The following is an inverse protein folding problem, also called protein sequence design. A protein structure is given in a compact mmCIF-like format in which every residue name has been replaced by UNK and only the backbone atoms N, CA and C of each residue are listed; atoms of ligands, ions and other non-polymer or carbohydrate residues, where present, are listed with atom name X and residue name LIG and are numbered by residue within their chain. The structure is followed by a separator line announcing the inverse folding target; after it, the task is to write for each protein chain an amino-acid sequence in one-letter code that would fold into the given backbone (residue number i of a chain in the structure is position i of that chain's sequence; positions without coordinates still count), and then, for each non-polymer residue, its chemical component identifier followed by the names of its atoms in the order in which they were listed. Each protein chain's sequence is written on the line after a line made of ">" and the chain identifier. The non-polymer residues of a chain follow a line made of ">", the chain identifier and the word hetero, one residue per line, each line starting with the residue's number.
data_IF_312010056457
#
_entry.id   IF_312010056457
#
_cell.length_a   1.000
_cell.length_b   1.000
_cell.length_c   1.000
_cell.angle_alpha   90.00
_cell.angle_beta   90.00
_cell.angle_gamma   90.00
#
_symmetry.space_group_name_H-M   'P 1'
#
loop_
_entity.id
_entity.type
_entity.pdbx_description
1 polymer ?
#
# COMPACT_ATOMS: atom_id res chain seq x y z
N UNK A 1 23.19 -8.75 -46.93
CA UNK A 1 24.26 -8.80 -46.69
C UNK A 1 24.98 -7.23 -46.89
N UNK A 2 25.33 -6.90 -45.47
CA UNK A 2 26.34 -5.82 -45.36
C UNK A 2 26.48 -4.99 -44.33
N UNK A 3 27.20 -5.12 -43.37
CA UNK A 3 27.41 -4.40 -42.23
C UNK A 3 28.74 -3.73 -41.98
N UNK A 4 28.84 -2.54 -41.22
CA UNK A 4 29.72 -2.18 -41.05
C UNK A 4 29.99 -2.10 -39.24
N UNK A 5 30.49 -2.74 -38.72
CA UNK A 5 31.40 -2.46 -37.40
C UNK A 5 32.04 -1.33 -37.39
N UNK A 6 32.07 -0.43 -36.84
CA UNK A 6 33.37 0.94 -36.53
C UNK A 6 33.17 0.82 -34.71
N UNK A 7 33.97 0.31 -34.14
CA UNK A 7 34.73 0.61 -32.97
C UNK A 7 35.67 1.96 -32.81
N UNK A 8 35.24 2.85 -31.77
CA UNK A 8 36.24 3.84 -31.66
C UNK A 8 36.13 4.31 -30.56
N UNK A 9 36.69 4.31 -29.33
CA UNK A 9 37.50 4.41 -28.15
C UNK A 9 36.83 5.62 -27.20
N UNK A 10 36.69 4.87 -25.97
CA UNK A 10 36.86 6.00 -24.86
C UNK A 10 37.44 6.97 -24.72
N UNK A 11 36.90 7.81 -23.72
CA UNK A 11 37.27 8.73 -22.39
C UNK A 11 36.03 9.17 -21.28
N UNK A 12 36.93 9.03 -20.08
CA UNK A 12 35.96 9.25 -18.82
C UNK A 12 35.26 10.45 -18.78
N UNK A 13 34.59 10.44 -17.80
CA UNK A 13 34.80 11.27 -16.24
C UNK A 13 33.46 10.39 -15.25
N UNK A 14 34.26 9.59 -14.29
CA UNK A 14 33.33 9.10 -13.43
C UNK A 14 33.28 10.25 -11.97
N UNK A 15 32.29 11.02 -12.06
CA UNK A 15 32.04 11.95 -10.72
C UNK A 15 31.41 11.55 -9.51
N UNK A 16 32.49 10.76 -8.62
CA UNK A 16 31.60 10.56 -7.95
C UNK A 16 31.45 11.23 -6.65
N UNK A 17 30.22 11.63 -6.77
CA UNK A 17 29.82 12.45 -5.54
C UNK A 17 29.69 12.31 -4.28
N UNK A 18 30.69 12.16 -3.41
CA UNK A 18 30.59 12.31 -1.98
C UNK A 18 30.29 12.70 -1.19
N UNK A 19 28.74 12.65 -0.75
CA UNK A 19 27.94 13.26 0.25
C UNK A 19 28.95 13.31 1.86
N UNK A 20 29.44 13.49 2.43
CA UNK A 20 30.11 13.18 3.43
C UNK A 20 28.99 13.37 4.42
N UNK A 21 28.50 12.32 5.65
CA UNK A 21 27.88 12.27 6.72
C UNK A 21 28.47 13.36 7.77
N UNK A 22 27.99 14.59 7.89
CA UNK A 22 28.26 15.11 9.12
C UNK A 22 28.04 14.93 10.49
N UNK A 23 28.40 13.71 11.14
CA UNK A 23 28.20 13.34 12.28
C UNK A 23 28.58 14.06 13.60
N UNK A 24 27.75 14.48 14.35
CA UNK A 24 28.22 15.60 15.04
C UNK A 24 28.77 15.31 16.61
N UNK A 25 30.13 14.40 16.44
CA UNK A 25 30.74 13.89 17.64
C UNK A 25 30.93 14.96 18.62
N UNK A 26 30.81 14.76 19.53
CA UNK A 26 31.05 14.80 21.01
C UNK A 26 31.39 14.19 22.13
N UNK A 27 32.74 13.72 22.17
CA UNK A 27 33.71 13.22 23.04
C UNK A 27 34.51 14.12 23.87
N UNK A 28 34.27 14.36 24.84
CA UNK A 28 35.15 13.92 26.19
C UNK A 28 34.61 12.96 27.46
N UNK A 29 35.40 12.41 27.31
CA UNK A 29 36.86 12.06 28.34
C UNK A 29 36.54 11.54 30.16
N UNK A 30 37.22 10.32 29.87
CA UNK A 30 36.98 9.15 31.24
C UNK A 30 37.97 9.93 32.03
N UNK A 31 38.88 9.55 33.44
CA UNK A 31 38.12 9.39 34.64
C UNK A 31 38.76 9.46 35.62
N UNK A 32 38.53 9.04 37.05
CA UNK A 32 38.13 7.26 37.45
C UNK A 32 36.98 7.82 38.81
N UNK A 33 36.92 6.61 39.38
CA UNK A 33 35.73 6.90 40.31
C UNK A 33 36.87 6.78 41.86
N UNK A 34 36.40 7.12 43.24
CA UNK A 34 36.16 6.09 44.10
C UNK A 34 34.85 6.92 45.22
N UNK A 35 34.01 5.76 45.49
CA UNK A 35 33.35 5.79 47.08
C UNK A 35 32.53 6.53 47.32
N UNK A 36 31.54 6.72 47.70
CA UNK A 36 30.18 6.54 48.94
C UNK A 36 29.56 5.91 49.12
N UNK A 37 29.27 5.32 50.01
CA UNK A 37 28.09 4.85 50.51
C UNK A 37 26.47 4.60 49.96
N UNK A 38 25.81 3.36 50.07
CA UNK A 38 24.68 3.34 50.57
C UNK A 38 23.27 3.98 50.54
N UNK A 39 22.38 3.96 50.59
CA UNK A 39 21.13 4.00 50.42
C UNK A 39 20.30 3.32 50.19
N UNK A 40 19.63 1.84 50.56
CA UNK A 40 18.35 1.38 49.97
C UNK A 40 16.92 1.66 50.44
N UNK A 41 15.66 2.11 49.39
CA UNK A 41 15.11 2.28 49.74
C UNK A 41 14.18 1.67 48.49
N UNK A 42 13.03 0.80 48.81
CA UNK A 42 12.19 -0.21 48.15
C UNK A 42 10.75 0.32 47.85
N UNK A 43 10.48 0.20 46.19
CA UNK A 43 8.93 0.00 45.80
C UNK A 43 7.98 0.92 46.18
N UNK A 44 7.57 1.68 44.82
CA UNK A 44 6.33 2.01 44.71
C UNK A 44 6.24 1.81 42.97
N UNK A 45 5.99 0.37 42.06
CA UNK A 45 5.43 0.63 41.12
C UNK A 45 3.78 1.21 40.97
N UNK A 46 3.52 1.96 40.71
CA UNK A 46 2.63 2.76 39.64
C UNK A 46 2.73 2.65 38.21
N UNK A 47 1.87 2.29 37.39
CA UNK A 47 1.82 2.83 35.76
C UNK A 47 1.45 3.54 35.40
N UNK A 48 2.48 4.48 34.92
CA UNK A 48 2.45 6.08 34.28
C UNK A 48 1.66 5.57 32.97
N UNK A 49 0.49 5.79 32.95
CA UNK A 49 -0.34 6.22 31.83
C UNK A 49 0.84 6.89 31.05
N UNK A 50 1.31 6.61 30.33
CA UNK A 50 1.95 7.53 28.97
C UNK A 50 1.12 7.58 27.73
N UNK A 51 0.40 8.94 27.98
CA UNK A 51 -0.86 9.55 27.12
C UNK A 51 -0.10 10.65 26.86
N UNK A 52 1.09 10.52 26.08
CA UNK A 52 1.56 12.38 25.30
C UNK A 52 0.72 12.82 24.69
N UNK A 53 -0.74 13.08 24.90
CA UNK A 53 -0.98 14.25 23.85
C UNK A 53 -0.57 15.41 24.00
N UNK A 54 0.38 15.26 22.83
CA UNK A 54 1.11 16.88 22.69
C UNK A 54 0.21 17.76 22.00
N UNK A 55 -0.42 18.79 22.33
CA UNK A 55 -1.11 19.58 21.85
C UNK A 55 -0.48 20.43 20.79
N UNK A 56 -1.21 20.18 19.55
CA UNK A 56 -0.99 21.23 18.57
C UNK A 56 -0.43 22.78 18.82
N UNK A 57 0.27 23.33 18.22
CA UNK A 57 0.66 24.72 18.30
C UNK A 57 -0.35 26.01 18.87
N UNK A 58 -1.54 25.45 18.10
CA UNK A 58 -2.73 26.73 17.92
C UNK A 58 -3.92 26.25 19.48
N UNK A 59 -3.87 24.66 20.08
CA UNK A 59 -4.18 24.46 21.06
C UNK A 59 -5.31 23.14 20.70
N UNK A 60 -5.60 22.88 19.44
CA UNK A 60 -6.85 21.97 18.91
C UNK A 60 -6.13 21.24 19.55
N UNK A 61 -6.86 20.47 19.99
CA UNK A 61 -7.32 18.69 20.36
C UNK A 61 -7.70 18.57 18.58
N UNK A 62 -7.33 17.20 18.30
CA UNK A 62 -6.97 16.83 17.09
C UNK A 62 -8.26 15.71 17.64
N UNK A 63 -9.44 15.50 16.85
CA UNK A 63 -10.55 14.64 17.15
C UNK A 63 -10.10 12.97 16.80
N UNK A 64 -9.96 12.47 18.00
CA UNK A 64 -9.09 10.73 17.65
C UNK A 64 -10.58 10.11 17.49
N UNK A 65 -11.10 10.28 15.92
CA UNK A 65 -12.02 9.00 15.88
C UNK A 65 -11.54 7.66 16.04
N UNK A 66 -13.11 7.12 15.99
CA UNK A 66 -12.83 5.55 16.00
C UNK A 66 -12.29 5.00 14.78
N UNK A 67 -11.41 4.10 14.72
CA UNK A 67 -10.29 3.40 13.73
C UNK A 67 -11.34 2.58 12.94
N UNK A 68 -11.82 2.74 11.38
CA UNK A 68 -12.20 1.55 11.07
C UNK A 68 -12.27 -0.02 10.88
N UNK A 69 -13.09 -0.25 11.52
CA UNK A 69 -12.50 -2.02 11.79
C UNK A 69 -13.03 -2.59 10.59
N UNK A 70 -12.53 -3.73 9.49
CA UNK A 70 -13.11 -4.18 8.21
C UNK A 70 -12.87 -5.38 8.69
N UNK A 71 -14.38 -6.09 9.22
CA UNK A 71 -14.48 -7.57 9.12
C UNK A 71 -15.10 -8.55 8.51
N UNK A 72 -13.63 -8.62 7.56
CA UNK A 72 -12.72 -9.58 6.50
C UNK A 72 -13.42 -10.95 6.60
N UNK A 73 -13.53 -11.46 7.84
CA UNK A 73 -13.90 -13.08 8.49
C UNK A 73 -15.79 -12.80 7.72
N UNK A 74 -16.05 -12.22 8.24
CA UNK A 74 -17.94 -11.88 8.07
C UNK A 74 -18.36 -12.12 6.37
N UNK A 75 -16.92 -11.56 5.12
CA UNK A 75 -17.71 -11.75 4.33
C UNK A 75 -17.32 -12.29 3.19
N UNK A 76 -17.04 -14.05 3.96
CA UNK A 76 -17.14 -14.98 3.58
C UNK A 76 -16.57 -15.56 2.71
N UNK A 77 -16.25 -16.71 3.10
CA UNK A 77 -15.58 -17.91 2.34
C UNK A 77 -16.28 -18.57 0.94
N UNK A 78 -16.93 -18.81 0.68
CA UNK A 78 -18.10 -19.19 -0.43
C UNK A 78 -16.96 -19.30 -1.30
N UNK A 79 -17.64 -20.41 -2.23
CA UNK A 79 -16.29 -20.54 -3.70
C UNK A 79 -16.82 -19.66 -5.17
N UNK A 80 -15.86 -18.93 -5.61
CA UNK A 80 -15.83 -17.80 -6.41
C UNK A 80 -15.96 -18.67 -7.62
N UNK A 81 -16.52 -18.06 -8.54
CA UNK A 81 -15.93 -18.07 -9.77
C UNK A 81 -14.31 -17.26 -10.53
N UNK A 82 -13.61 -18.45 -11.01
CA UNK A 82 -12.28 -17.52 -11.08
C UNK A 82 -12.34 -16.83 -12.62
N UNK A 83 -11.77 -15.91 -12.04
CA UNK A 83 -10.88 -15.05 -13.59
C UNK A 83 -9.77 -14.51 -14.04
N UNK A 84 -9.43 -14.76 -14.81
CA UNK A 84 -7.71 -14.39 -15.57
C UNK A 84 -7.65 -12.43 -14.96
N UNK A 85 -6.60 -12.45 -15.01
CA UNK A 85 -6.05 -10.86 -15.05
C UNK A 85 -6.64 -9.97 -16.10
N UNK A 86 -6.27 -10.60 -17.51
CA UNK A 86 -6.80 -9.83 -18.73
C UNK A 86 -8.33 -9.85 -18.56
N UNK A 87 -9.02 -10.39 -17.97
CA UNK A 87 -10.85 -10.51 -18.20
C UNK A 87 -11.38 -8.73 -17.81
N UNK A 88 -10.34 -7.86 -18.54
CA UNK A 88 -11.08 -6.40 -17.87
C UNK A 88 -12.54 -6.03 -17.92
N UNK A 89 -13.38 -6.50 -18.70
CA UNK A 89 -14.58 -6.27 -18.39
C UNK A 89 -15.54 -7.01 -17.56
N UNK A 90 -15.21 -8.31 -17.21
CA UNK A 90 -15.42 -9.11 -16.02
C UNK A 90 -14.83 -8.64 -14.47
N UNK A 91 -13.86 -8.42 -14.86
CA UNK A 91 -13.03 -7.32 -13.60
C UNK A 91 -14.22 -6.39 -13.08
N UNK A 92 -14.30 -5.40 -13.77
CA UNK A 92 -15.03 -3.72 -13.92
C UNK A 92 -16.59 -4.84 -13.65
N UNK A 93 -17.07 -5.28 -13.82
CA UNK A 93 -18.20 -6.05 -13.04
C UNK A 93 -18.15 -5.96 -11.87
N UNK A 94 -17.39 -6.75 -11.51
CA UNK A 94 -16.95 -6.61 -9.74
C UNK A 94 -17.86 -5.49 -9.06
N UNK A 95 -17.21 -4.16 -9.84
CA UNK A 95 -17.58 -3.06 -9.22
C UNK A 95 -18.45 -2.33 -9.53
N UNK A 96 -19.22 -2.46 -10.97
CA UNK A 96 -20.42 -2.29 -11.15
C UNK A 96 -20.74 -1.28 -12.37
N UNK A 97 -21.21 -0.31 -12.38
CA UNK A 97 -20.97 0.67 -13.99
C UNK A 97 -19.63 1.46 -13.30
N UNK A 98 -19.13 1.50 -14.68
CA UNK A 98 -18.09 2.46 -14.62
C UNK A 98 -18.53 4.25 -14.95
N UNK A 99 -18.46 5.13 -14.16
CA UNK A 99 -18.98 6.09 -14.10
C UNK A 99 -17.91 7.23 -14.75
N UNK A 100 -16.88 6.93 -14.81
CA UNK A 100 -15.80 7.87 -15.89
C UNK A 100 -14.88 6.88 -16.27
N UNK A 101 -14.19 6.93 -17.43
CA UNK A 101 -12.98 6.45 -17.97
C UNK A 101 -11.97 8.09 -18.27
N UNK A 102 -10.58 8.00 -17.77
CA UNK A 102 -10.01 8.60 -18.56
C UNK A 102 -8.75 7.55 -19.41
N UNK A 103 -8.34 7.96 -20.25
CA UNK A 103 -7.96 7.36 -21.25
C UNK A 103 -6.19 7.73 -21.38
N UNK A 104 -5.83 8.86 -20.64
CA UNK A 104 -4.97 9.77 -20.86
C UNK A 104 -4.00 9.41 -19.41
N UNK A 105 -4.50 8.18 -18.43
CA UNK A 105 -3.83 7.62 -17.04
C UNK A 105 -2.28 7.24 -17.18
N UNK A 106 -2.27 7.37 -15.85
CA UNK A 106 -0.24 6.71 -16.31
C UNK A 106 -0.46 5.26 -14.98
N UNK A 107 -0.09 4.46 -15.14
CA UNK A 107 0.24 2.94 -14.10
C UNK A 107 1.59 3.45 -13.19
N UNK A 108 1.18 2.40 -12.51
CA UNK A 108 2.50 2.41 -11.28
C UNK A 108 3.89 2.48 -11.90
N UNK A 109 4.52 2.52 -12.41
CA UNK A 109 5.29 2.16 -13.63
C UNK A 109 5.50 3.39 -14.84
N UNK A 110 4.26 4.41 -14.58
CA UNK A 110 4.53 5.65 -15.53
C UNK A 110 4.09 4.95 -16.72
N UNK A 111 3.95 4.10 -17.25
CA UNK A 111 3.12 3.91 -18.77
C UNK A 111 1.79 4.07 -18.61
N UNK A 112 1.57 4.73 -20.14
CA UNK A 112 -0.03 4.70 -20.46
C UNK A 112 -1.22 3.82 -19.73
N UNK A 113 -2.01 4.00 -19.64
CA UNK A 113 -2.91 3.25 -18.92
C UNK A 113 -4.29 3.91 -19.40
N UNK A 114 -5.75 2.62 -18.93
CA UNK A 114 -7.06 3.49 -18.83
C UNK A 114 -7.13 3.35 -17.39
N UNK A 115 -7.81 4.19 -16.88
CA UNK A 115 -8.43 4.88 -15.42
C UNK A 115 -9.96 4.70 -15.74
N UNK A 116 -10.28 3.61 -14.91
CA UNK A 116 -12.03 3.22 -14.81
C UNK A 116 -12.40 3.50 -13.56
N UNK A 117 -13.05 4.60 -13.05
CA UNK A 117 -13.93 4.88 -11.89
C UNK A 117 -15.24 4.42 -11.75
N UNK A 118 -15.65 3.87 -10.78
CA UNK A 118 -17.02 3.33 -10.38
C UNK A 118 -17.71 4.44 -9.50
N UNK A 119 -17.02 5.70 -9.08
CA UNK A 119 -17.97 6.54 -8.02
C UNK A 119 -17.31 7.78 -8.74
N UNK A 120 -18.83 8.53 -8.10
CA UNK A 120 -18.85 10.25 -8.64
C UNK A 120 -17.53 10.74 -8.19
N UNK A 121 -17.22 11.89 -8.39
CA UNK A 121 -16.00 12.95 -7.96
C UNK A 121 -15.92 12.99 -6.77
N UNK A 122 -17.03 13.28 -5.98
CA UNK A 122 -17.30 14.32 -4.83
C UNK A 122 -17.61 12.54 -3.71
N UNK A 123 -17.15 11.52 -4.08
CA UNK A 123 -17.18 10.81 -3.32
C UNK A 123 -16.20 9.75 -3.13
N UNK A 124 -15.98 8.80 -1.99
CA UNK A 124 -15.00 8.03 -1.29
C UNK A 124 -14.36 7.30 -2.79
N UNK A 125 -13.19 7.07 -3.13
CA UNK A 125 -12.89 6.32 -4.44
C UNK A 125 -12.74 5.56 -4.86
N UNK A 126 -13.37 4.80 -5.70
CA UNK A 126 -12.59 3.40 -6.44
C UNK A 126 -12.18 3.08 -7.92
N UNK A 127 -11.32 2.69 -8.22
CA UNK A 127 -10.59 2.89 -9.16
C UNK A 127 -9.82 1.96 -9.75
N UNK A 128 -10.35 1.41 -11.14
CA UNK A 128 -9.37 0.66 -11.56
C UNK A 128 -8.19 1.57 -12.50
N UNK A 129 -7.02 0.88 -12.80
CA UNK A 129 -6.11 1.40 -13.59
C UNK A 129 -5.75 0.55 -14.53
N UNK A 130 -5.67 0.13 -15.93
CA UNK A 130 -4.97 -1.16 -16.85
C UNK A 130 -4.28 -0.78 -17.94
N UNK A 131 -2.97 -1.08 -18.06
CA UNK A 131 -2.60 -1.18 -18.30
C UNK A 131 -1.85 -2.20 -19.12
N UNK A 132 -0.92 -2.88 -20.43
CA UNK A 132 -0.19 -3.97 -20.82
C UNK A 132 0.29 -4.89 -19.63
N UNK A 133 0.98 -3.96 -19.02
CA UNK A 133 1.65 -4.26 -17.82
C UNK A 133 1.24 -4.89 -16.46
N UNK A 134 0.08 -4.29 -16.00
CA UNK A 134 -0.54 -3.97 -15.05
C UNK A 134 -1.71 -4.04 -14.78
N UNK A 135 -2.63 -4.28 -14.10
CA UNK A 135 -3.59 -4.32 -13.41
C UNK A 135 -3.94 -3.45 -12.13
N UNK A 136 -4.50 -2.46 -11.98
CA UNK A 136 -4.13 -1.59 -10.51
C UNK A 136 -5.79 -1.76 -10.26
N UNK A 137 -5.76 -1.85 -8.70
CA UNK A 137 -7.03 -1.51 -8.10
C UNK A 137 -6.73 -0.43 -6.95
N UNK A 138 -7.51 0.66 -6.91
CA UNK A 138 -7.66 1.36 -6.16
C UNK A 138 -8.72 1.97 -5.32
N UNK A 139 -8.76 1.88 -3.72
CA UNK A 139 -10.00 2.21 -3.34
C UNK A 139 -9.19 3.26 -2.02
N UNK A 140 -10.63 4.22 -1.88
CA UNK A 140 -10.17 5.15 -0.36
C UNK A 140 -10.53 4.12 0.69
N UNK A 141 -9.38 4.24 1.63
CA UNK A 141 -9.14 4.20 3.05
C UNK A 141 -9.73 4.70 3.92
N UNK A 142 -10.74 4.56 4.74
CA UNK A 142 -11.64 5.65 5.74
C UNK A 142 -10.69 6.37 6.42
N UNK A 143 -10.64 7.48 7.23
CA UNK A 143 -10.51 7.92 7.94
C UNK A 143 -11.23 7.73 9.43
N UNK A 144 -10.21 7.75 10.83
CA UNK A 144 -11.27 7.09 11.62
C UNK A 144 -12.22 8.74 12.19
N UNK A 145 -12.35 9.86 11.99
CA UNK A 145 -12.90 11.17 11.80
C UNK A 145 -13.88 11.02 10.56
N UNK A 146 -13.92 10.44 9.29
CA UNK A 146 -15.25 10.34 8.25
C UNK A 146 -16.46 9.88 8.84
N UNK A 147 -17.75 10.40 8.44
CA UNK A 147 -18.81 9.84 8.98
C UNK A 147 -18.81 8.71 8.65
N UNK A 148 -20.04 8.08 9.08
CA UNK A 148 -20.73 6.66 8.76
C UNK A 148 -20.77 6.13 7.80
N UNK A 149 -21.38 6.84 6.58
CA UNK A 149 -21.72 6.68 5.37
C UNK A 149 -20.71 6.61 4.31
N UNK A 150 -19.18 7.56 4.39
CA UNK A 150 -17.89 7.48 4.41
C UNK A 150 -17.08 6.31 4.43
N UNK A 151 -17.34 5.66 5.48
CA UNK A 151 -16.69 4.61 6.18
C UNK A 151 -17.41 3.18 6.15
N UNK A 152 -19.10 3.05 5.53
CA UNK A 152 -19.81 2.15 4.80
C UNK A 152 -19.19 1.75 3.36
N UNK A 153 -19.13 3.15 2.82
CA UNK A 153 -18.30 3.24 1.43
C UNK A 153 -17.49 2.23 1.29
N UNK A 154 -16.22 3.09 2.06
CA UNK A 154 -14.67 2.54 2.13
C UNK A 154 -14.67 0.74 2.70
N UNK A 155 -15.39 0.09 3.38
CA UNK A 155 -15.75 -1.29 4.26
C UNK A 155 -16.62 -2.12 2.75
N UNK A 156 -17.58 -0.87 1.84
CA UNK A 156 -18.07 -1.78 0.84
C UNK A 156 -17.22 -2.40 -0.47
N UNK A 157 -16.08 -0.68 -0.22
CA UNK A 157 -14.91 -1.20 -1.40
C UNK A 157 -13.81 -2.04 -1.12
N UNK A 158 -13.63 -1.99 0.40
CA UNK A 158 -13.09 -3.53 0.51
C UNK A 158 -13.31 -4.23 0.61
N UNK A 159 -14.81 -4.18 0.38
CA UNK A 159 -15.30 -6.11 -0.11
C UNK A 159 -15.61 -6.31 -1.22
N UNK A 160 -15.48 -5.55 -2.10
CA UNK A 160 -15.29 -5.69 -3.23
C UNK A 160 -13.75 -6.00 -3.83
N UNK A 161 -13.12 -5.37 -3.32
CA UNK A 161 -11.52 -5.73 -4.16
C UNK A 161 -11.10 -7.02 -2.66
N UNK A 162 -11.67 -7.20 -2.02
CA UNK A 162 -11.85 -9.02 -1.62
C UNK A 162 -12.60 -10.10 -2.48
N UNK A 163 -13.35 -9.80 -3.22
CA UNK A 163 -14.30 -10.35 -3.79
C UNK A 163 -13.15 -10.76 -5.45
N UNK A 164 -12.92 -9.46 -5.12
CA UNK A 164 -12.19 -9.50 -6.83
C UNK A 164 -10.99 -10.45 -7.00
N UNK A 165 -10.03 -10.56 -5.66
CA UNK A 165 -8.87 -10.74 -4.91
C UNK A 165 -8.90 -12.13 -5.43
N UNK A 166 -10.07 -12.76 -4.34
CA UNK A 166 -10.15 -14.73 -4.47
C UNK A 166 -10.61 -14.89 -5.58
N UNK A 167 -11.45 -14.21 -6.96
CA UNK A 167 -11.28 -14.71 -8.15
C UNK A 167 -10.29 -14.87 -8.66
N UNK A 168 -9.26 -14.03 -8.45
CA UNK A 168 -7.98 -13.73 -9.17
C UNK A 168 -6.66 -14.83 -8.67
N UNK A 169 -7.00 -15.02 -7.29
CA UNK A 169 -5.74 -15.55 -6.78
C UNK A 169 -6.45 -16.59 -5.48
N UNK A 170 -7.78 -16.88 -5.75
CA UNK A 170 -8.38 -17.68 -4.53
C UNK A 170 -8.08 -17.57 -2.64
N UNK A 171 -8.30 -18.52 -2.14
CA UNK A 171 -8.39 -17.58 -0.85
C UNK A 171 -6.92 -17.19 -0.75
N UNK A 172 -6.06 -17.26 -1.14
CA UNK A 172 -4.94 -16.92 -1.31
C UNK A 172 -5.05 -14.79 -1.30
N UNK A 173 -5.58 -14.80 -2.36
CA UNK A 173 -6.07 -13.58 -2.58
C UNK A 173 -6.88 -12.47 -1.63
N UNK A 174 -8.12 -13.33 -1.06
CA UNK A 174 -8.49 -13.22 -0.14
C UNK A 174 -7.81 -12.71 1.31
N UNK A 175 -6.72 -13.24 1.61
CA UNK A 175 -5.92 -13.51 2.70
C UNK A 175 -5.32 -12.00 2.64
N UNK A 176 -4.55 -12.13 1.43
CA UNK A 176 -3.69 -10.50 0.74
C UNK A 176 -4.80 -9.21 1.20
N UNK A 177 -5.45 -9.08 0.81
CA UNK A 177 -6.75 -8.00 0.94
C UNK A 177 -7.09 -7.77 2.95
N UNK A 178 -7.08 -9.27 3.79
CA UNK A 178 -7.20 -9.06 4.99
C UNK A 178 -5.69 -8.81 5.69
N UNK A 179 -4.39 -8.81 4.78
CA UNK A 179 -3.43 -8.33 5.55
C UNK A 179 -3.09 -7.01 4.99
N UNK A 180 -3.58 -6.59 3.75
CA UNK A 180 -3.51 -5.13 3.61
C UNK A 180 -4.31 -4.18 4.50
N UNK A 181 -5.37 -4.64 4.98
CA UNK A 181 -6.59 -4.12 5.18
C UNK A 181 -5.88 -3.62 6.84
N UNK A 182 -5.10 -4.68 7.46
CA UNK A 182 -4.23 -4.55 8.87
C UNK A 182 -2.85 -4.17 8.86
N UNK A 183 -2.89 -3.31 7.97
CA UNK A 183 -1.76 -2.29 7.58
C UNK A 183 -0.41 -3.24 7.18
N UNK A 184 -0.51 -4.61 6.37
CA UNK A 184 1.07 -5.05 6.09
C UNK A 184 1.02 -4.50 4.58
N UNK A 185 2.08 -4.81 4.36
CA UNK A 185 2.62 -4.04 3.02
C UNK A 185 3.47 -5.80 2.27
N UNK A 186 3.01 -5.90 1.30
CA UNK A 186 3.14 -6.83 0.38
C UNK A 186 3.61 -6.25 -0.87
N UNK A 187 4.72 -6.98 -1.16
CA UNK A 187 5.56 -6.24 -2.15
C UNK A 187 6.05 -7.60 -3.29
N UNK A 188 6.33 -7.31 -4.48
CA UNK A 188 7.44 -7.92 -5.09
C UNK A 188 6.76 -9.91 -4.57
N UNK A 189 5.96 -10.21 -4.53
CA UNK A 189 5.67 -11.70 -4.31
C UNK A 189 4.48 -12.41 -5.08
N UNK A 190 4.57 -13.74 -5.51
CA UNK A 190 3.52 -13.94 -5.98
C UNK A 190 2.47 -14.85 -4.48
N UNK A 191 0.91 -14.51 -5.03
CA UNK A 191 -0.10 -15.20 -4.22
C UNK A 191 -1.24 -15.63 -5.36
N UNK A 192 -1.63 -16.57 -4.95
CA UNK A 192 -2.17 -17.44 -5.70
C UNK A 192 -1.97 -17.37 -7.44
N UNK A 193 -0.99 -17.75 -7.87
CA UNK A 193 -0.30 -17.87 -9.16
C UNK A 193 -0.19 -15.97 -9.74
N UNK A 194 -0.48 -14.91 -9.18
CA UNK A 194 -0.18 -13.72 -9.56
C UNK A 194 0.93 -13.22 -8.95
N UNK A 195 1.45 -12.55 -9.99
CA UNK A 195 2.47 -11.36 -9.42
C UNK A 195 2.15 -10.42 -8.96
N UNK A 196 2.16 -10.14 -7.53
CA UNK A 196 1.62 -8.47 -6.76
C UNK A 196 2.69 -7.78 -7.03
N UNK A 197 3.08 -7.21 -7.50
CA UNK A 197 4.50 -5.91 -7.36
C UNK A 197 4.16 -4.95 -6.06
N UNK A 198 3.07 -4.64 -6.03
CA UNK A 198 2.72 -4.12 -4.52
C UNK A 198 1.09 -3.92 -4.01
N UNK A 199 0.99 -4.51 -2.38
CA UNK A 199 -0.54 -4.18 -1.96
C UNK A 199 -0.10 -3.84 -0.81
N UNK A 200 -1.07 -2.63 -0.21
CA UNK A 200 -0.99 -1.90 0.72
C UNK A 200 -2.46 -0.89 1.20
N UNK A 201 -2.57 -0.71 2.03
CA UNK A 201 -3.20 0.49 2.78
C UNK A 201 -2.66 1.34 3.73
N UNK A 202 -2.43 2.97 3.16
CA UNK A 202 -1.92 3.70 3.92
C UNK A 202 -2.60 5.68 3.93
N UNK A 203 -1.95 5.99 4.56
CA UNK A 203 -2.25 7.38 4.06
C UNK A 203 -4.30 7.29 3.27
N UNK A 204 -4.92 7.07 3.78
CA UNK A 204 -6.35 7.15 3.16
C UNK A 204 -6.38 6.47 2.04
N UNK A 205 -5.37 5.32 1.87
CA UNK A 205 -5.23 4.86 0.21
C UNK A 205 -5.09 3.35 0.47
N UNK A 206 -5.92 2.67 -0.37
CA UNK A 206 -5.61 1.34 -0.56
C UNK A 206 -5.35 1.32 -1.74
N UNK A 207 -3.72 0.35 -1.93
CA UNK A 207 -3.49 0.25 -3.98
C UNK A 207 -3.24 -1.92 -3.91
N UNK A 208 -4.00 -1.78 -4.92
CA UNK A 208 -3.36 -3.47 -4.65
C UNK A 208 -2.81 -3.14 -6.75
N UNK A 209 -1.15 -3.86 -6.86
CA UNK A 209 -1.08 -3.82 -8.54
C UNK A 209 -0.75 -5.40 -8.75
N UNK A 210 -1.05 -5.64 -9.61
CA UNK A 210 -1.18 -7.26 -10.22
C UNK A 210 -0.12 -7.06 -11.68
N UNK A 211 1.04 -8.19 -11.87
CA UNK A 211 2.04 -7.90 -12.95
C UNK A 211 0.91 -8.58 -13.75
N UNK A 212 0.42 -8.24 -15.13
CA UNK A 212 -0.13 -8.89 -15.99
C UNK A 212 0.95 -10.25 -17.11
N UNK A 213 1.98 -9.32 -17.01
CA UNK A 213 3.22 -10.35 -17.96
C UNK A 213 3.14 -11.43 -17.14
N UNK A 214 3.73 -11.64 -15.88
CA UNK A 214 3.63 -13.26 -15.58
C UNK A 214 2.10 -14.19 -15.87
N UNK A 215 1.45 -13.84 -15.78
CA UNK A 215 -0.10 -14.91 -16.36
C UNK A 215 0.53 -14.90 -18.16
N UNK A 216 0.65 -14.30 -18.65
CA UNK A 216 0.93 -14.51 -20.22
C UNK A 216 2.54 -15.59 -20.55
N UNK A 217 3.61 -15.80 -19.84
CA UNK A 217 4.54 -16.79 -19.90
C UNK A 217 4.07 -18.44 -19.67
N UNK A 218 2.67 -18.58 -18.95
CA UNK A 218 2.20 -19.83 -19.00
C UNK A 218 1.51 -20.81 -19.86
N UNK A 219 1.04 -19.55 -20.92
CA UNK A 219 0.28 -19.30 -22.26
C UNK A 219 1.28 -19.76 -23.39
N UNK A 220 2.49 -19.31 -23.66
CA UNK A 220 3.76 -19.20 -24.22
C UNK A 220 4.30 -21.03 -24.91
#
# INVERSE_FOLDING_TARGET
>A
MWNPNLQTLLVGTIMAVSVTLSGCDSTKEDAPNPDAETTEQATTNEPVQDSANNPDLDGATAQQGTPVRYDVAAWGTDKVESLAVDELDSIKSVFGEVMSTDENSLDYASNPAAKYRFMKTDAPYLDIIDSEKYLELGWYYANPTDTDKEKELSQNHAKKAYQLSRQLMGDDGGKMVADMLNSQIIKNRIVGGQKIELAKCEFYSCMLVINKAAAQTDNS
#
